data_IF_400899564641
#
_entry.id   IF_400899564641
#
_cell.length_a   1.000
_cell.length_b   1.000
_cell.length_c   1.000
_cell.angle_alpha   90.00
_cell.angle_beta   90.00
_cell.angle_gamma   90.00
#
_symmetry.space_group_name_H-M   'P 1'
#
loop_
_entity.id
_entity.type
_entity.pdbx_description
1 polymer ?
#
# COMPACT_ATOMS: atom_id res chain seq x y z
N UNK A 1 -26.07 11.55 -19.73
CA UNK A 1 -24.92 12.13 -18.31
C UNK A 1 -25.69 12.71 -16.91
N UNK A 2 -25.78 11.35 -16.26
CA UNK A 2 -25.73 10.75 -14.90
C UNK A 2 -25.71 9.23 -14.41
N UNK A 3 -23.95 9.03 -14.50
CA UNK A 3 -23.68 7.45 -14.55
C UNK A 3 -24.35 7.03 -12.77
N UNK A 4 -25.09 6.45 -12.91
CA UNK A 4 -25.22 5.48 -11.85
C UNK A 4 -24.21 4.26 -11.69
N UNK A 5 -23.24 4.35 -10.91
CA UNK A 5 -22.61 3.16 -11.07
C UNK A 5 -23.45 1.78 -10.28
N UNK A 6 -24.34 1.28 -10.98
CA UNK A 6 -25.20 -0.18 -10.90
C UNK A 6 -24.02 -1.20 -11.66
N UNK A 7 -22.92 -1.66 -11.26
CA UNK A 7 -22.13 -2.90 -11.51
C UNK A 7 -21.18 -3.47 -11.05
N UNK A 8 -21.77 -3.72 -9.54
CA UNK A 8 -20.93 -5.38 -9.17
C UNK A 8 -22.00 -5.99 -8.83
N UNK A 9 -23.18 -6.62 -9.16
CA UNK A 9 -24.09 -7.69 -9.54
C UNK A 9 -23.36 -8.99 -9.91
N UNK A 10 -23.45 -10.16 -9.05
CA UNK A 10 -22.93 -11.51 -9.11
C UNK A 10 -21.10 -11.52 -8.64
N UNK A 11 -21.34 -12.25 -7.46
CA UNK A 11 -20.35 -13.13 -6.67
C UNK A 11 -20.34 -14.31 -7.56
N UNK A 12 -19.06 -14.66 -8.33
CA UNK A 12 -19.14 -15.63 -9.01
C UNK A 12 -18.86 -16.88 -8.68
N UNK A 13 -19.50 -17.62 -9.05
CA UNK A 13 -19.27 -19.23 -8.47
C UNK A 13 -18.02 -19.76 -8.29
N UNK A 14 -16.83 -19.11 -8.90
CA UNK A 14 -15.72 -19.41 -8.83
C UNK A 14 -15.06 -18.59 -7.01
N UNK A 15 -15.65 -17.50 -7.05
CA UNK A 15 -15.14 -16.56 -5.70
C UNK A 15 -15.35 -17.61 -4.43
N UNK A 16 -17.43 -18.25 -4.64
CA UNK A 16 -17.93 -19.08 -3.70
C UNK A 16 -16.83 -20.30 -3.58
N UNK A 17 -16.68 -20.98 -4.48
CA UNK A 17 -15.56 -22.01 -4.21
C UNK A 17 -14.06 -21.77 -3.36
N UNK A 18 -13.49 -20.85 -3.67
CA UNK A 18 -12.78 -20.41 -3.30
C UNK A 18 -12.34 -20.05 -1.83
N UNK A 19 -14.08 -18.87 -1.61
CA UNK A 19 -13.90 -18.71 -0.06
C UNK A 19 -14.61 -19.92 0.56
N UNK A 20 -14.85 -20.96 -0.15
CA UNK A 20 -15.17 -22.63 0.90
C UNK A 20 -14.42 -22.98 1.06
N UNK A 21 -13.25 -23.27 0.21
CA UNK A 21 -12.50 -24.09 0.24
C UNK A 21 -11.12 -23.55 1.01
N UNK A 22 -11.12 -22.16 1.06
CA UNK A 22 -10.41 -20.96 2.13
C UNK A 22 -11.11 -21.42 3.78
N UNK A 23 -12.27 -21.42 4.19
CA UNK A 23 -12.89 -21.36 5.08
C UNK A 23 -13.44 -22.91 6.00
N UNK A 24 -13.10 -23.96 4.88
CA UNK A 24 -13.94 -25.10 5.14
C UNK A 24 -13.05 -25.64 6.80
N UNK A 25 -11.38 -25.26 6.39
CA UNK A 25 -10.56 -26.29 7.31
C UNK A 25 -10.51 -25.28 9.45
N UNK A 26 -11.45 -24.04 9.01
CA UNK A 26 -11.18 -23.43 9.97
C UNK A 26 -12.14 -24.38 11.16
N UNK A 27 -11.64 -23.81 12.17
CA UNK A 27 -12.33 -24.62 13.67
C UNK A 27 -13.32 -23.86 14.36
N UNK A 28 -13.26 -22.23 14.23
CA UNK A 28 -14.36 -21.61 13.89
C UNK A 28 -14.93 -20.79 12.71
N UNK A 29 -16.17 -20.76 12.61
CA UNK A 29 -16.61 -19.89 11.14
C UNK A 29 -16.55 -18.64 11.29
N UNK A 30 -15.43 -18.04 9.47
CA UNK A 30 -15.74 -16.60 10.27
C UNK A 30 -16.42 -15.59 9.86
N UNK A 31 -17.15 -14.64 10.70
CA UNK A 31 -17.97 -13.25 10.94
C UNK A 31 -17.75 -12.74 9.49
N UNK A 32 -18.71 -12.51 8.68
CA UNK A 32 -18.54 -11.77 7.89
C UNK A 32 -19.64 -10.80 7.83
N UNK A 33 -19.37 -9.39 7.68
CA UNK A 33 -20.43 -8.48 7.67
C UNK A 33 -20.85 -8.10 6.27
N UNK A 34 -22.04 -8.18 5.87
CA UNK A 34 -22.95 -7.53 4.62
C UNK A 34 -24.54 -7.02 5.10
N UNK A 35 -24.19 -5.61 4.54
CA UNK A 35 -25.79 -5.19 4.24
C UNK A 35 -26.43 -5.41 3.05
N UNK A 36 -25.80 -5.74 1.71
CA UNK A 36 -26.32 -6.57 0.43
C UNK A 36 -26.92 -7.96 1.00
N UNK A 37 -28.17 -7.55 0.21
CA UNK A 37 -29.38 -8.80 0.18
C UNK A 37 -28.51 -10.13 -0.83
N UNK A 38 -28.24 -9.95 -1.81
CA UNK A 38 -28.13 -10.74 -2.73
C UNK A 38 -26.85 -11.29 -2.07
N UNK A 39 -25.54 -10.62 -1.75
CA UNK A 39 -24.38 -11.08 -1.44
C UNK A 39 -24.71 -11.99 0.04
N UNK A 40 -25.92 -11.66 0.66
CA UNK A 40 -26.13 -12.53 1.72
C UNK A 40 -26.54 -13.92 1.36
N UNK A 41 -27.22 -13.78 0.52
CA UNK A 41 -28.04 -15.18 -0.05
C UNK A 41 -27.05 -16.01 -1.06
N UNK A 42 -25.78 -15.37 -1.50
CA UNK A 42 -24.85 -16.04 -2.21
C UNK A 42 -23.83 -16.67 -1.23
N UNK A 43 -23.50 -16.17 0.04
CA UNK A 43 -22.65 -16.21 0.95
C UNK A 43 -22.96 -17.44 1.73
N UNK A 44 -24.52 -17.53 2.10
CA UNK A 44 -25.28 -18.44 3.03
C UNK A 44 -24.91 -19.91 2.83
N UNK A 45 -24.80 -20.15 2.10
CA UNK A 45 -24.57 -21.85 1.61
C UNK A 45 -23.06 -22.50 1.39
N UNK A 46 -22.57 -21.09 2.23
CA UNK A 46 -20.60 -21.52 2.67
C UNK A 46 -20.58 -21.90 4.14
N UNK A 47 -20.31 -23.11 4.27
CA UNK A 47 -20.49 -23.91 5.84
C UNK A 47 -19.19 -23.43 7.06
N UNK A 48 -18.34 -22.60 6.62
CA UNK A 48 -17.28 -21.85 7.16
C UNK A 48 -17.36 -20.06 7.07
N UNK A 49 -18.95 -19.78 7.12
CA UNK A 49 -18.85 -18.40 7.10
C UNK A 49 -20.10 -18.26 8.19
N UNK A 50 -20.21 -17.27 9.00
CA UNK A 50 -21.12 -16.23 9.60
C UNK A 50 -21.13 -15.13 9.47
N UNK A 51 -22.72 -15.10 8.81
CA UNK A 51 -23.29 -13.43 7.92
C UNK A 51 -23.87 -12.72 9.42
N UNK A 52 -23.58 -11.32 9.49
CA UNK A 52 -24.41 -10.78 10.14
C UNK A 52 -24.72 -9.37 9.33
N UNK A 53 -25.66 -8.79 9.31
CA UNK A 53 -26.30 -7.61 8.40
C UNK A 53 -25.88 -6.65 9.11
N UNK A 54 -24.96 -6.34 10.46
CA UNK A 54 -24.64 -5.40 10.98
C UNK A 54 -22.96 -5.59 11.42
N UNK A 55 -21.99 -4.77 11.83
CA UNK A 55 -21.07 -4.94 12.73
C UNK A 55 -21.49 -5.34 14.31
N UNK A 56 -22.35 -4.48 14.69
CA UNK A 56 -23.05 -4.66 15.80
C UNK A 56 -23.48 -5.85 16.06
N UNK A 57 -24.04 -6.81 14.84
CA UNK A 57 -24.94 -7.78 15.69
C UNK A 57 -23.22 -8.91 15.43
N UNK A 58 -22.51 -8.80 14.70
CA UNK A 58 -21.16 -9.38 14.55
C UNK A 58 -20.29 -9.91 15.87
N UNK A 59 -20.29 -8.55 16.80
CA UNK A 59 -19.42 -8.65 17.75
C UNK A 59 -20.71 -8.66 18.86
N UNK A 60 -22.07 -8.91 19.09
CA UNK A 60 -22.91 -9.42 19.63
C UNK A 60 -22.86 -11.07 19.69
N UNK A 61 -22.66 -12.02 18.54
CA UNK A 61 -22.51 -12.97 18.26
C UNK A 61 -21.12 -13.58 18.64
N UNK A 62 -19.48 -12.71 18.69
CA UNK A 62 -18.95 -13.81 19.60
C UNK A 62 -18.86 -14.44 20.46
N UNK A 63 -18.25 -15.44 21.12
CA UNK A 63 -18.32 -15.49 22.33
C UNK A 63 -17.32 -15.13 23.37
N UNK A 64 -18.43 -14.28 24.45
CA UNK A 64 -17.60 -13.24 25.52
C UNK A 64 -17.15 -14.54 26.48
N UNK A 65 -15.64 -14.28 26.20
CA UNK A 65 -15.10 -14.78 27.36
C UNK A 65 -14.85 -13.93 28.21
N UNK A 66 -16.03 -13.69 29.31
CA UNK A 66 -16.25 -12.63 30.92
C UNK A 66 -17.83 -13.76 31.06
N UNK A 67 -17.62 -14.90 31.81
CA UNK A 67 -18.21 -15.09 32.61
C UNK A 67 -18.14 -14.17 33.96
N UNK A 68 -19.59 -14.21 35.07
CA UNK A 68 -19.54 -12.44 35.44
C UNK A 68 -18.72 -13.08 36.89
N UNK A 69 -18.12 -12.25 37.79
CA UNK A 69 -17.92 -11.97 39.05
C UNK A 69 -18.31 -12.61 40.05
N UNK A 70 -18.29 -13.86 40.75
CA UNK A 70 -18.96 -14.13 41.63
C UNK A 70 -17.95 -13.04 42.40
N UNK A 71 -19.11 -12.33 43.46
CA UNK A 71 -18.98 -11.76 44.95
C UNK A 71 -18.21 -12.76 45.63
N UNK A 72 -16.86 -13.04 46.31
CA UNK A 72 -16.53 -13.20 47.34
C UNK A 72 -15.21 -12.33 48.27
N UNK A 73 -14.97 -12.05 48.94
CA UNK A 73 -14.13 -10.89 49.20
C UNK A 73 -13.10 -11.78 50.28
N UNK A 74 -11.68 -11.13 50.39
CA UNK A 74 -10.52 -11.83 50.91
C UNK A 74 -9.77 -12.73 49.98
N UNK A 75 -8.20 -11.96 49.74
CA UNK A 75 -7.44 -11.14 50.01
C UNK A 75 -6.45 -11.13 49.06
N UNK A 76 -5.15 -10.03 49.40
CA UNK A 76 -4.70 -9.39 48.88
C UNK A 76 -3.57 -9.99 47.86
N UNK A 77 -3.48 -10.21 47.00
CA UNK A 77 -1.77 -10.38 46.64
C UNK A 77 -1.83 -9.68 44.66
N UNK A 78 -1.05 -8.73 44.33
CA UNK A 78 -1.18 -7.68 43.40
C UNK A 78 -1.36 -8.84 41.90
N UNK A 79 -1.97 -8.45 40.94
CA UNK A 79 -1.99 -8.70 39.85
C UNK A 79 -0.65 -8.12 38.81
N UNK A 80 -0.27 -9.25 37.69
CA UNK A 80 0.76 -8.83 36.82
C UNK A 80 0.09 -8.05 35.72
N UNK A 81 0.78 -7.01 35.39
CA UNK A 81 0.34 -6.01 34.57
C UNK A 81 0.30 -7.13 33.02
N UNK A 82 -0.53 -7.72 32.61
CA UNK A 82 -1.08 -7.99 31.25
C UNK A 82 -2.38 -7.46 30.52
N UNK A 83 -2.32 -6.50 29.87
CA UNK A 83 -3.44 -5.71 28.91
C UNK A 83 -2.39 -4.85 28.11
N UNK A 84 -2.01 -5.23 26.58
CA UNK A 84 -1.14 -4.89 25.61
C UNK A 84 -1.93 -3.61 26.18
N UNK A 85 -0.98 -2.22 25.33
CA UNK A 85 -1.31 -0.64 25.48
C UNK A 85 -2.56 -0.20 24.70
N UNK A 86 -3.02 0.17 24.68
CA UNK A 86 -3.82 0.62 22.91
C UNK A 86 -3.25 0.72 22.24
N UNK A 87 -1.87 1.50 22.20
CA UNK A 87 -1.24 1.94 21.21
C UNK A 87 -0.69 0.80 20.12
N UNK A 88 0.21 -0.76 21.13
CA UNK A 88 0.63 -1.63 20.73
C UNK A 88 -0.94 -2.11 20.18
N UNK A 89 -1.85 -2.12 20.24
CA UNK A 89 -3.12 -2.94 19.49
C UNK A 89 -3.72 -2.30 18.66
N UNK A 90 -2.98 -0.45 18.23
CA UNK A 90 -3.43 0.15 16.98
C UNK A 90 -2.31 0.00 15.83
N UNK A 91 -1.24 -0.48 16.78
CA UNK A 91 -0.25 -0.81 15.78
C UNK A 91 -0.09 -2.22 14.96
N UNK A 92 -0.87 -2.90 15.87
CA UNK A 92 -0.88 -4.49 15.22
C UNK A 92 -2.03 -4.20 14.09
N UNK A 93 -3.22 -3.67 14.62
CA UNK A 93 -4.31 -3.70 13.60
C UNK A 93 -3.46 -3.25 12.52
N UNK A 94 -3.02 -1.81 12.53
CA UNK A 94 -2.49 -1.22 11.27
C UNK A 94 -1.75 -2.33 10.34
N UNK A 95 -0.58 -2.67 10.73
CA UNK A 95 -0.04 -3.80 10.14
C UNK A 95 -0.87 -4.93 9.54
N UNK A 96 -1.69 -5.40 10.67
CA UNK A 96 -2.91 -6.46 9.90
C UNK A 96 -3.56 -5.52 8.18
N UNK A 97 -3.99 -4.66 8.51
CA UNK A 97 -4.62 -3.84 7.66
C UNK A 97 -3.73 -2.98 6.52
N UNK A 98 -2.47 -2.99 6.73
CA UNK A 98 -1.15 -3.36 5.30
C UNK A 98 -1.60 -4.61 4.68
N UNK A 99 -1.13 -5.18 5.80
CA UNK A 99 -1.43 -7.12 4.71
C UNK A 99 -2.55 -7.02 3.98
N UNK A 100 -3.95 -7.08 4.95
CA UNK A 100 -4.84 -7.46 3.69
C UNK A 100 -4.97 -6.68 2.45
N UNK A 101 -4.87 -5.13 2.47
CA UNK A 101 -4.35 -4.32 1.55
C UNK A 101 -3.79 -4.66 0.15
N UNK A 102 -2.28 -5.58 0.52
CA UNK A 102 -1.31 -5.44 -0.43
C UNK A 102 -1.66 -7.03 -1.11
N UNK A 103 -2.88 -8.09 -0.26
CA UNK A 103 -3.31 -9.38 -0.35
C UNK A 103 -3.94 -9.57 -1.68
N UNK A 104 -4.70 -8.55 -1.76
CA UNK A 104 -6.13 -8.43 -3.01
C UNK A 104 -5.39 -7.96 -4.64
N UNK A 105 -4.21 -6.86 -4.70
CA UNK A 105 -3.20 -7.05 -5.33
C UNK A 105 -2.44 -8.38 -6.10
N UNK A 106 -1.57 -8.74 -4.99
CA UNK A 106 -0.96 -9.70 -4.94
C UNK A 106 -1.78 -10.93 -5.49
N UNK A 107 -2.72 -11.27 -5.51
CA UNK A 107 -3.59 -12.43 -6.10
C UNK A 107 -4.55 -11.88 -7.44
N UNK A 108 -4.58 -10.57 -7.65
CA UNK A 108 -4.64 -10.31 -9.06
C UNK A 108 -3.50 -10.17 -9.71
N UNK A 109 -2.39 -10.14 -9.38
CA UNK A 109 -1.52 -10.61 -9.61
C UNK A 109 -1.06 -12.06 -10.28
N UNK A 110 -0.97 -12.94 -9.19
CA UNK A 110 -1.15 -14.14 -9.91
C UNK A 110 -2.39 -14.54 -10.56
N UNK A 111 -3.42 -14.43 -10.56
CA UNK A 111 -4.21 -15.23 -11.48
C UNK A 111 -3.85 -14.42 -13.26
N UNK A 112 -2.96 -12.74 -13.23
CA UNK A 112 -2.45 -12.36 -14.80
C UNK A 112 -1.49 -13.65 -15.05
N UNK A 113 -0.36 -13.82 -14.01
CA UNK A 113 0.62 -15.08 -14.65
C UNK A 113 0.23 -16.30 -14.57
N UNK A 114 -0.85 -16.92 -13.98
CA UNK A 114 -1.47 -18.16 -14.38
C UNK A 114 -1.79 -18.11 -15.54
N UNK A 115 -2.92 -16.90 -16.19
CA UNK A 115 -3.35 -16.96 -17.32
C UNK A 115 -1.76 -17.01 -18.42
N UNK A 116 -1.00 -15.61 -18.27
CA UNK A 116 -0.16 -15.67 -18.98
C UNK A 116 1.00 -16.23 -19.31
N UNK A 117 0.81 -16.95 -18.31
CA UNK A 117 2.37 -18.60 -18.50
C UNK A 117 1.89 -20.16 -18.62
N UNK A 118 0.29 -20.39 -18.61
CA UNK A 118 -0.47 -21.42 -18.37
C UNK A 118 -0.13 -22.35 -17.45
N UNK A 119 -0.14 -21.63 -15.70
CA UNK A 119 0.58 -22.33 -14.83
C UNK A 119 -0.54 -23.29 -14.54
N UNK A 120 0.03 -24.34 -13.96
CA UNK A 120 -1.31 -25.61 -13.57
C UNK A 120 -1.61 -25.33 -12.38
N UNK A 121 -1.08 -24.04 -11.18
CA UNK A 121 -1.95 -23.89 -10.42
C UNK A 121 -1.84 -22.21 -9.97
N UNK A 122 -2.74 -21.83 -9.27
CA UNK A 122 -2.08 -20.06 -8.60
C UNK A 122 -1.31 -20.01 -7.48
N UNK A 123 -0.71 -21.14 -6.76
CA UNK A 123 0.02 -20.85 -6.09
C UNK A 123 1.69 -20.75 -6.90
N UNK A 124 1.91 -21.63 -8.15
CA UNK A 124 2.79 -21.22 -8.80
C UNK A 124 2.88 -19.73 -9.43
N UNK A 125 2.11 -19.01 -9.61
CA UNK A 125 2.26 -17.57 -9.77
C UNK A 125 2.93 -16.74 -8.68
N UNK A 126 2.13 -16.71 -7.27
CA UNK A 126 2.72 -16.67 -6.37
C UNK A 126 4.42 -16.84 -6.33
N UNK A 127 4.86 -17.85 -6.40
CA UNK A 127 6.34 -18.71 -6.23
C UNK A 127 6.93 -17.94 -7.42
N UNK A 128 6.66 -17.43 -8.25
CA UNK A 128 7.21 -16.57 -9.25
C UNK A 128 7.07 -15.28 -8.79
N UNK A 129 6.50 -14.64 -8.39
CA UNK A 129 6.66 -13.43 -7.94
C UNK A 129 7.46 -13.42 -6.65
N UNK A 130 6.99 -14.31 -5.72
CA UNK A 130 8.65 -14.46 -4.59
C UNK A 130 9.97 -14.54 -4.77
N UNK A 131 9.81 -15.60 -6.05
CA UNK A 131 11.30 -15.44 -6.17
C UNK A 131 11.89 -14.48 -6.77
N UNK A 132 11.32 -13.71 -7.78
CA UNK A 132 12.07 -12.35 -8.19
C UNK A 132 12.02 -11.00 -7.35
N UNK A 133 11.35 -11.38 -6.20
CA UNK A 133 10.83 -10.19 -5.08
C UNK A 133 12.01 -10.35 -4.74
N UNK A 134 12.29 -11.69 -3.78
CA UNK A 134 13.61 -12.00 -3.12
C UNK A 134 14.69 -11.48 -3.86
N UNK A 135 15.23 -12.02 -5.29
CA UNK A 135 16.19 -11.61 -5.82
C UNK A 135 16.86 -10.93 -6.40
N UNK A 136 15.86 -9.83 -6.76
CA UNK A 136 15.96 -8.38 -6.85
C UNK A 136 15.95 -7.49 -5.67
N UNK A 137 15.13 -7.92 -4.45
CA UNK A 137 15.45 -7.24 -3.09
C UNK A 137 13.84 -6.11 -3.63
N UNK A 138 12.92 -6.45 -4.45
CA UNK A 138 11.85 -5.85 -4.87
C UNK A 138 10.61 -6.21 -4.04
N UNK A 139 10.07 -5.23 -2.83
CA UNK A 139 8.80 -5.70 -2.46
C UNK A 139 7.67 -6.35 -3.64
N UNK A 140 7.02 -7.44 -2.62
CA UNK A 140 6.25 -8.02 -3.38
C UNK A 140 5.10 -7.32 -4.20
N UNK A 141 4.36 -6.49 -3.33
CA UNK A 141 3.38 -5.56 -3.78
C UNK A 141 3.79 -4.68 -4.82
N UNK A 142 4.91 -4.51 -5.07
CA UNK A 142 5.84 -3.26 -6.01
C UNK A 142 5.68 -4.37 -7.08
N UNK A 143 6.37 -5.91 -7.07
CA UNK A 143 6.20 -6.22 -8.31
C UNK A 143 5.09 -7.08 -8.94
N UNK A 144 4.13 -7.18 -7.93
CA UNK A 144 2.73 -7.47 -8.36
C UNK A 144 1.88 -6.09 -9.06
N UNK A 145 1.73 -5.30 -8.61
CA UNK A 145 1.99 -3.86 -9.38
C UNK A 145 2.46 -3.78 -10.59
N UNK A 146 3.88 -4.24 -10.37
CA UNK A 146 4.77 -4.03 -11.74
C UNK A 146 4.05 -4.88 -13.31
N UNK A 147 3.75 -6.51 -12.48
CA UNK A 147 2.76 -7.26 -13.41
C UNK A 147 1.35 -6.55 -14.15
N UNK A 148 0.97 -6.08 -13.11
CA UNK A 148 -0.35 -6.19 -13.75
C UNK A 148 -0.49 -4.38 -14.84
N UNK A 149 0.36 -3.55 -14.75
CA UNK A 149 0.21 -2.54 -15.61
C UNK A 149 1.88 -2.93 -16.43
N UNK A 150 2.31 -3.76 -16.36
CA UNK A 150 3.19 -4.29 -17.24
C UNK A 150 2.51 -4.98 -18.50
N UNK A 151 2.90 -4.48 -20.34
CA UNK A 151 2.29 -5.17 -21.56
C UNK A 151 2.46 -6.75 -21.31
N UNK A 152 2.04 -8.16 -21.72
CA UNK A 152 2.43 -9.50 -21.86
C UNK A 152 3.60 -9.21 -22.58
N UNK A 153 4.45 -10.41 -22.39
CA UNK A 153 5.72 -10.28 -23.46
C UNK A 153 5.43 -11.02 -24.28
N UNK A 154 6.10 -10.26 -25.77
CA UNK A 154 5.67 -10.30 -26.87
C UNK A 154 5.90 -11.46 -27.71
N UNK A 155 6.54 -12.86 -26.94
CA UNK A 155 6.74 -13.72 -27.79
C UNK A 155 7.42 -14.68 -26.22
N UNK A 156 6.36 -16.20 -26.25
CA UNK A 156 7.29 -16.91 -25.28
C UNK A 156 8.46 -17.26 -25.45
N UNK A 157 9.24 -16.89 -24.16
CA UNK A 157 10.78 -17.45 -24.11
C UNK A 157 11.42 -16.51 -25.61
N UNK A 158 11.40 -15.33 -25.38
CA UNK A 158 11.88 -14.46 -25.84
C UNK A 158 12.30 -12.84 -24.75
N UNK A 159 12.69 -12.51 -24.98
CA UNK A 159 13.29 -11.01 -23.81
C UNK A 159 11.87 -10.36 -23.39
N UNK A 160 11.42 -9.93 -22.25
CA UNK A 160 9.96 -9.16 -22.18
C UNK A 160 10.12 -7.99 -22.79
N UNK A 161 11.23 -7.33 -22.51
CA UNK A 161 11.55 -5.92 -23.00
C UNK A 161 12.08 -6.04 -23.97
N UNK A 162 12.29 -6.13 -25.29
CA UNK A 162 13.50 -6.41 -26.33
C UNK A 162 13.51 -4.37 -26.81
N UNK A 163 15.26 -4.75 -26.62
CA UNK A 163 15.97 -3.25 -27.02
C UNK A 163 15.58 -2.46 -25.98
N UNK A 164 15.22 -2.80 -25.04
CA UNK A 164 15.60 -1.78 -23.62
C UNK A 164 17.13 -1.90 -22.91
N UNK A 165 17.55 -0.55 -22.77
CA UNK A 165 18.75 -0.21 -22.27
C UNK A 165 18.91 0.09 -20.41
N UNK A 166 19.75 -0.62 -20.09
CA UNK A 166 20.01 -0.27 -18.86
C UNK A 166 20.66 0.37 -18.72
N UNK A 167 20.31 1.88 -18.21
CA UNK A 167 20.84 3.37 -17.53
C UNK A 167 21.52 3.24 -16.28
N UNK A 168 22.79 3.70 -16.25
CA UNK A 168 23.39 3.91 -15.08
C UNK A 168 22.72 4.35 -13.85
N UNK A 169 22.40 4.08 -12.39
CA UNK A 169 22.15 4.36 -11.15
C UNK A 169 22.28 6.24 -11.29
N UNK A 170 21.05 6.91 -10.58
CA UNK A 170 21.20 8.36 -11.05
C UNK A 170 22.42 9.11 -9.95
N UNK A 171 22.97 9.83 -9.71
CA UNK A 171 23.53 10.04 -8.67
C UNK A 171 22.72 11.50 -7.84
N UNK A 172 22.50 11.19 -6.91
CA UNK A 172 21.74 11.55 -5.91
C UNK A 172 22.09 12.79 -4.97
N UNK A 173 21.68 13.83 -4.46
CA UNK A 173 22.37 15.01 -3.60
C UNK A 173 21.61 14.91 -2.22
N UNK A 174 21.69 13.42 -1.82
CA UNK A 174 20.87 13.03 -0.33
C UNK A 174 21.50 13.26 0.39
N UNK A 175 21.81 14.24 1.30
CA UNK A 175 22.88 14.41 2.65
C UNK A 175 23.38 13.44 3.57
N UNK A 176 23.17 11.83 2.85
CA UNK A 176 23.84 10.70 3.11
C UNK A 176 25.72 11.19 3.42
N UNK A 177 25.89 10.49 4.96
CA UNK A 177 27.13 10.15 5.55
C UNK A 177 28.00 9.21 4.87
N UNK A 178 27.37 8.26 4.64
CA UNK A 178 27.96 7.13 3.71
C UNK A 178 27.19 6.67 2.59
N UNK A 179 27.95 5.80 1.84
CA UNK A 179 27.84 5.53 0.39
C UNK A 179 26.72 5.46 -0.04
N UNK A 180 25.19 5.34 -0.48
CA UNK A 180 23.95 5.21 -0.70
C UNK A 180 23.55 4.03 -1.84
N UNK A 181 23.28 3.08 -1.12
CA UNK A 181 22.73 1.81 -2.78
C UNK A 181 21.83 2.10 -3.06
N UNK A 182 21.82 3.20 -4.29
CA UNK A 182 20.05 3.52 -5.21
C UNK A 182 19.43 2.12 -5.28
N UNK A 183 20.16 0.98 -5.51
CA UNK A 183 19.22 -0.02 -5.60
C UNK A 183 18.57 -0.48 -4.57
N UNK A 184 19.07 -0.06 -3.34
CA UNK A 184 18.75 -0.37 -2.01
C UNK A 184 17.39 0.57 -1.73
N UNK A 185 16.19 0.26 -2.24
CA UNK A 185 14.82 1.04 -1.78
C UNK A 185 14.57 1.41 -0.75
N UNK A 186 14.88 0.37 0.21
CA UNK A 186 14.70 1.22 1.70
C UNK A 186 15.67 2.38 2.23
N UNK A 187 17.09 1.82 1.51
CA UNK A 187 18.05 2.75 2.26
C UNK A 187 17.74 4.30 1.53
N UNK A 188 17.11 4.17 0.22
CA UNK A 188 17.14 5.67 -0.32
C UNK A 188 16.00 6.56 0.33
N UNK A 189 14.47 5.65 0.42
CA UNK A 189 13.40 6.01 1.05
C UNK A 189 13.58 6.86 2.48
N UNK A 190 14.10 6.05 3.17
CA UNK A 190 15.22 6.08 4.52
C UNK A 190 15.46 7.75 4.66
N UNK A 191 17.01 7.29 4.22
CA UNK A 191 17.33 8.66 3.67
C UNK A 191 16.64 9.98 3.41
N UNK A 192 15.76 9.69 2.53
CA UNK A 192 15.14 10.63 1.87
C UNK A 192 14.09 11.56 3.00
N UNK A 193 13.74 10.54 4.23
CA UNK A 193 12.83 10.92 4.97
C UNK A 193 13.82 11.61 6.04
N UNK A 194 15.00 11.18 6.68
CA UNK A 194 15.90 11.67 7.40
C UNK A 194 15.95 13.11 6.67
N UNK A 195 16.65 13.15 5.74
CA UNK A 195 16.81 14.42 4.95
C UNK A 195 15.77 15.20 5.31
N UNK A 196 14.99 15.03 4.61
CA UNK A 196 13.78 16.06 4.68
C UNK A 196 13.59 16.41 5.78
N UNK A 197 13.32 16.06 7.17
CA UNK A 197 13.55 16.28 8.41
C UNK A 197 14.50 17.59 8.56
N UNK A 198 15.98 16.86 8.45
CA UNK A 198 16.96 17.52 8.66
C UNK A 198 17.08 18.92 7.56
N UNK A 199 16.52 18.74 6.40
CA UNK A 199 16.60 20.33 5.82
C UNK A 199 15.76 21.24 6.44
N UNK A 200 14.51 20.87 7.07
CA UNK A 200 13.56 21.42 7.71
C UNK A 200 14.07 22.21 8.83
N UNK A 201 15.39 21.68 9.72
CA UNK A 201 15.62 22.03 11.28
C UNK A 201 14.29 21.19 11.57
N UNK A 202 14.46 21.99 13.11
CA UNK A 202 13.82 21.91 14.20
C UNK A 202 12.10 22.75 13.69
N UNK A 203 12.10 23.16 12.57
CA UNK A 203 10.60 23.60 11.96
C UNK A 203 9.17 22.57 11.46
N UNK A 204 10.14 21.39 11.20
CA UNK A 204 9.24 19.78 11.30
C UNK A 204 9.37 18.98 12.72
N UNK A 205 8.40 18.39 12.71
CA UNK A 205 7.80 17.68 13.82
C UNK A 205 7.89 16.19 12.92
N UNK A 206 7.33 16.17 12.40
CA UNK A 206 7.12 14.78 11.52
C UNK A 206 7.13 14.38 10.30
N UNK A 207 7.46 13.79 9.20
CA UNK A 207 7.54 13.05 8.19
C UNK A 207 6.42 12.38 7.38
N UNK A 208 6.31 12.01 6.38
CA UNK A 208 5.89 10.68 5.59
C UNK A 208 6.37 10.92 4.04
N UNK A 209 6.27 10.13 3.39
CA UNK A 209 6.68 9.80 2.32
C UNK A 209 5.82 8.60 1.13
N UNK A 210 5.00 9.16 0.20
CA UNK A 210 4.48 8.43 -0.29
C UNK A 210 5.00 8.28 -1.49
N UNK A 211 4.65 7.20 -2.32
CA UNK A 211 5.01 6.50 -3.62
C UNK A 211 3.63 6.37 -4.34
N UNK A 212 3.45 6.87 -5.71
CA UNK A 212 2.30 6.19 -6.99
C UNK A 212 2.42 5.37 -6.98
N UNK A 213 1.31 4.50 -6.65
CA UNK A 213 1.45 2.94 -7.32
C UNK A 213 0.34 2.88 -9.15
N UNK A 214 1.24 2.60 -10.04
CA UNK A 214 0.05 2.80 -11.33
C UNK A 214 -0.60 1.40 -11.29
N UNK A 215 -0.76 0.52 -10.57
CA UNK A 215 -1.88 -0.23 -10.63
C UNK A 215 -3.27 0.38 -9.94
N UNK A 216 -3.12 1.01 -9.24
CA UNK A 216 -4.30 1.88 -8.18
C UNK A 216 -4.35 2.95 -8.59
N UNK A 217 -4.89 3.11 -9.93
CA UNK A 217 -4.97 4.41 -10.33
C UNK A 217 -4.07 6.14 -10.01
N UNK A 218 -2.47 5.44 -9.77
CA UNK A 218 -2.08 6.41 -9.48
C UNK A 218 -1.63 6.80 -7.81
N UNK A 219 -2.61 5.82 -6.89
CA UNK A 219 -2.84 6.03 -5.49
C UNK A 219 -1.32 6.25 -4.91
N UNK A 220 -1.63 7.24 -4.01
CA UNK A 220 -0.24 7.46 -3.04
C UNK A 220 0.27 5.95 -1.72
N UNK A 221 0.81 5.51 -1.95
CA UNK A 221 0.90 4.35 -0.73
C UNK A 221 2.16 4.77 0.05
N UNK A 222 1.82 5.09 1.40
CA UNK A 222 2.83 5.32 1.94
C UNK A 222 4.11 4.58 2.41
N UNK A 223 5.10 4.85 1.92
CA UNK A 223 6.36 4.19 2.00
C UNK A 223 7.39 3.93 3.00
N UNK A 224 7.44 5.62 3.65
CA UNK A 224 8.19 6.00 4.69
C UNK A 224 7.86 6.70 5.53
N UNK A 225 8.12 7.12 7.06
CA UNK A 225 8.01 8.22 7.79
C UNK A 225 8.68 8.09 9.08
N UNK A 226 8.66 9.50 10.04
CA UNK A 226 9.09 9.47 10.75
C UNK A 226 7.94 10.22 11.52
N UNK A 227 8.52 10.24 12.97
CA UNK A 227 7.59 10.82 14.22
C UNK A 227 5.80 10.63 14.11
N UNK A 228 5.50 9.76 13.24
CA UNK A 228 4.04 9.69 13.52
C UNK A 228 3.29 8.70 14.13
N UNK A 229 1.86 8.69 14.21
CA UNK A 229 1.49 7.92 15.05
C UNK A 229 0.66 6.66 14.18
N UNK A 230 0.74 5.35 14.64
CA UNK A 230 -0.02 4.31 14.26
C UNK A 230 -1.80 4.76 13.63
N UNK A 231 -2.32 5.61 14.64
CA UNK A 231 -3.85 6.10 14.35
C UNK A 231 -3.42 6.85 12.67
N UNK A 232 -2.91 7.80 12.69
CA UNK A 232 -2.49 8.63 11.46
C UNK A 232 -2.36 7.71 10.06
N UNK A 233 -0.94 7.20 10.64
CA UNK A 233 -0.51 6.58 9.77
C UNK A 233 -1.44 5.29 8.92
N UNK A 234 -2.62 4.65 9.41
CA UNK A 234 -3.42 4.11 9.20
C UNK A 234 -4.87 4.60 8.12
N UNK A 235 -4.69 6.07 8.45
CA UNK A 235 -5.70 6.82 7.66
C UNK A 235 -5.00 7.36 6.38
N UNK A 236 -3.73 7.53 6.34
CA UNK A 236 -3.03 7.71 5.11
C UNK A 236 -2.06 6.64 4.58
N UNK A 237 -2.21 5.60 4.90
CA UNK A 237 -1.49 4.61 4.73
C UNK A 237 -1.93 3.91 2.87
N UNK A 238 -2.88 4.49 2.73
CA UNK A 238 -2.70 4.60 1.37
C UNK A 238 -4.19 5.23 0.78
N UNK A 239 -3.95 6.28 -0.01
CA UNK A 239 -4.49 7.53 -0.22
C UNK A 239 -4.97 7.91 -2.06
N UNK A 240 -6.32 7.56 -2.53
CA UNK A 240 -6.81 7.67 -3.56
C UNK A 240 -6.90 8.84 -4.09
N UNK A 241 -7.48 10.10 -3.11
CA UNK A 241 -7.86 10.98 -3.80
C UNK A 241 -8.13 12.13 -2.74
N UNK A 242 -8.22 13.91 -3.28
CA UNK A 242 -8.18 14.60 -2.32
C UNK A 242 -9.66 14.53 -1.09
N UNK A 243 -9.43 14.72 0.26
CA UNK A 243 -8.77 16.30 0.81
C UNK A 243 -7.57 16.06 1.27
N UNK A 244 -7.10 14.87 0.98
CA UNK A 244 -6.02 14.55 1.59
C UNK A 244 -4.89 15.11 0.98
N UNK A 245 -3.82 15.56 2.29
CA UNK A 245 -2.69 17.36 1.10
C UNK A 245 -1.78 16.24 0.15
N UNK A 246 -1.30 15.13 0.49
CA UNK A 246 -0.52 14.75 -0.47
C UNK A 246 -1.02 14.54 -1.91
N UNK A 247 -2.92 14.21 -1.96
CA UNK A 247 -3.33 13.82 -3.33
C UNK A 247 -3.55 15.00 -3.80
N UNK A 248 -3.92 16.27 -2.72
CA UNK A 248 -4.20 17.53 -3.46
C UNK A 248 -2.58 18.56 -4.22
N UNK A 249 -1.42 17.79 -3.85
CA UNK A 249 -0.33 18.29 -4.05
C UNK A 249 0.16 17.42 -5.39
N UNK A 250 -0.35 15.67 -5.22
CA UNK A 250 -0.26 15.22 -6.87
C UNK A 250 -1.14 15.48 -7.94
N UNK A 251 -2.33 15.97 -7.61
CA UNK A 251 -3.31 16.22 -8.58
C UNK A 251 -2.81 17.55 -9.12
N UNK A 252 -2.18 18.62 -8.28
CA UNK A 252 -1.82 19.61 -8.96
C UNK A 252 -0.18 19.69 -9.33
N UNK A 253 0.65 18.60 -9.46
CA UNK A 253 1.72 18.68 -9.69
C UNK A 253 2.81 19.90 -8.81
N UNK A 254 2.50 20.31 -7.76
CA UNK A 254 2.84 21.50 -7.36
C UNK A 254 2.74 21.36 -5.66
N UNK A 255 3.61 21.98 -5.12
CA UNK A 255 3.86 22.16 -3.67
C UNK A 255 2.23 22.65 -3.17
N UNK A 256 1.71 22.24 -1.73
CA UNK A 256 0.65 23.11 -1.40
C UNK A 256 1.22 22.60 0.29
N UNK A 257 0.31 24.22 0.42
CA UNK A 257 0.66 24.18 2.26
C UNK A 257 -1.09 24.59 2.69
N UNK A 258 -0.92 23.98 4.18
CA UNK A 258 -2.14 24.40 4.96
C UNK A 258 -1.51 25.18 6.08
N UNK A 259 -1.39 26.66 6.29
CA UNK A 259 -1.26 27.41 7.43
C UNK A 259 -1.38 27.00 8.58
N UNK A 260 -2.81 26.24 9.07
CA UNK A 260 -3.45 25.25 10.48
C UNK A 260 -4.80 24.73 10.10
N UNK A 261 -4.54 23.45 9.96
CA UNK A 261 -5.35 22.72 9.84
C UNK A 261 -6.92 23.11 10.00
N UNK A 262 -7.04 23.56 10.88
CA UNK A 262 -8.40 23.87 11.93
C UNK A 262 -8.83 25.19 11.02
N UNK A 263 -7.90 25.99 10.07
CA UNK A 263 -8.59 27.22 9.34
C UNK A 263 -9.03 26.65 8.10
N UNK A 264 -9.32 25.77 7.78
CA UNK A 264 -9.62 24.74 6.40
C UNK A 264 -10.89 23.63 6.87
N UNK A 265 -12.16 24.16 7.07
CA UNK A 265 -13.28 23.22 7.39
C UNK A 265 -13.02 22.06 6.00
N UNK A 266 -12.97 22.10 5.06
CA UNK A 266 -13.27 20.87 4.07
C UNK A 266 -11.69 20.00 4.29
N UNK A 267 -10.67 20.57 4.70
CA UNK A 267 -9.75 19.37 4.99
C UNK A 267 -9.79 18.73 6.39
N UNK A 268 -10.06 20.12 7.74
CA UNK A 268 -10.44 19.22 8.96
C UNK A 268 -11.11 18.51 9.26
N UNK A 269 -12.35 18.97 8.48
CA UNK A 269 -13.76 17.62 8.81
C UNK A 269 -13.42 16.33 7.99
N UNK A 270 -12.16 16.12 7.01
CA UNK A 270 -12.00 15.11 6.55
C UNK A 270 -11.52 13.91 7.65
N UNK A 271 -11.16 12.62 7.49
CA UNK A 271 -10.81 11.31 7.47
C UNK A 271 -9.21 12.02 7.86
N UNK A 272 -8.43 11.99 7.57
CA UNK A 272 -6.88 12.92 7.19
C UNK A 272 -6.73 14.00 8.15
N UNK A 273 -7.44 15.01 7.67
CA UNK A 273 -7.70 16.30 8.54
C UNK A 273 -7.41 16.18 9.83
N UNK A 274 -8.66 15.49 10.64
CA UNK A 274 -8.87 14.87 11.75
C UNK A 274 -8.10 13.94 12.29
N UNK A 275 -7.60 13.20 11.78
CA UNK A 275 -6.37 12.26 12.54
C UNK A 275 -5.07 13.00 12.63
N UNK A 276 -4.39 14.05 11.35
CA UNK A 276 -3.72 14.81 11.79
C UNK A 276 -3.83 15.81 12.85
N UNK A 277 -5.02 16.05 13.15
CA UNK A 277 -5.41 17.24 14.50
C UNK A 277 -5.15 16.52 15.73
N UNK A 278 -5.67 15.12 15.76
CA UNK A 278 -5.80 14.04 16.58
C UNK A 278 -4.14 14.01 17.44
N UNK A 279 -3.54 13.62 15.94
CA UNK A 279 -1.83 13.71 16.31
C UNK A 279 -1.27 14.77 16.49
N UNK A 280 -1.75 15.82 16.53
CA UNK A 280 -1.84 17.63 17.51
C UNK A 280 -0.85 17.64 16.04
N UNK A 281 -0.89 17.44 14.91
CA UNK A 281 -0.24 18.39 13.77
C UNK A 281 -1.37 19.61 14.06
N UNK A 282 -1.00 20.65 13.16
CA UNK A 282 -1.65 22.59 13.47
C UNK A 282 -1.30 22.85 11.60
N UNK A 283 -0.10 22.39 10.87
CA UNK A 283 0.36 22.55 9.80
C UNK A 283 0.78 21.51 8.98
N UNK A 284 0.27 21.00 7.80
CA UNK A 284 0.86 20.29 6.89
C UNK A 284 1.55 20.86 5.17
N UNK A 285 2.57 20.49 5.06
CA UNK A 285 3.26 21.19 3.86
C UNK A 285 3.96 19.46 3.39
N UNK A 286 3.33 19.76 1.58
CA UNK A 286 3.39 18.89 0.65
C UNK A 286 3.75 19.11 -0.21
N UNK A 287 5.43 18.73 -0.91
CA UNK A 287 6.15 18.67 -1.71
C UNK A 287 6.16 17.47 -2.92
N UNK A 288 5.53 18.00 -3.85
CA UNK A 288 5.44 16.81 -4.87
C UNK A 288 6.83 16.39 -5.75
N UNK A 289 7.00 15.15 -5.70
CA UNK A 289 8.58 14.37 -6.49
C UNK A 289 7.84 14.52 -8.71
N UNK A 290 8.09 15.25 -9.33
CA UNK A 290 7.44 15.97 -10.20
C UNK A 290 8.78 15.22 -11.49
N UNK A 291 8.03 14.24 -12.11
CA UNK A 291 9.62 14.38 -13.04
C UNK A 291 9.65 15.36 -14.46
N UNK A 292 10.29 15.80 -15.33
CA UNK A 292 10.69 16.43 -16.18
C UNK A 292 9.26 16.33 -17.30
N UNK A 293 8.21 15.21 -17.37
CA UNK A 293 7.42 15.31 -18.30
C UNK A 293 6.38 15.38 -17.45
N UNK A 294 5.74 16.03 -15.90
CA UNK A 294 5.25 16.33 -15.47
C UNK A 294 4.36 15.18 -14.57
N UNK A 295 4.56 14.55 -14.73
CA UNK A 295 4.08 12.89 -13.95
C UNK A 295 4.81 12.88 -12.45
N UNK A 296 3.73 13.16 -11.22
CA UNK A 296 4.10 13.37 -9.86
C UNK A 296 4.87 11.73 -9.37
N UNK A 297 5.53 11.42 -8.96
CA UNK A 297 5.70 10.21 -8.65
C UNK A 297 5.82 9.93 -7.08
N UNK A 298 6.13 10.82 -6.28
CA UNK A 298 5.99 10.70 -5.02
C UNK A 298 5.66 12.32 -4.14
N UNK A 299 5.22 12.10 -2.80
CA UNK A 299 4.79 13.22 -2.29
C UNK A 299 5.44 13.10 -1.06
N UNK A 300 6.15 14.08 -0.59
CA UNK A 300 6.54 14.33 0.87
C UNK A 300 6.02 15.25 1.61
N UNK A 301 5.48 14.98 2.87
CA UNK A 301 4.60 15.46 3.47
C UNK A 301 5.15 15.85 4.72
N UNK A 302 5.67 17.06 5.37
CA UNK A 302 5.80 17.50 6.52
C UNK A 302 4.50 18.03 7.48
N UNK A 303 4.74 17.70 8.66
CA UNK A 303 4.09 18.08 9.45
C UNK A 303 4.48 18.86 10.82
N UNK A 304 3.62 20.03 11.03
CA UNK A 304 4.28 20.02 12.29
C UNK A 304 3.13 20.66 12.96
N UNK A 305 3.42 20.40 14.82
CA UNK A 305 2.63 21.25 15.77
C UNK A 305 1.91 22.39 16.24
N UNK A 306 3.12 23.56 15.63
CA UNK A 306 2.42 25.19 15.29
C UNK A 306 2.01 25.40 14.01
N UNK A 307 1.37 26.44 14.01
CA UNK A 307 1.11 27.06 13.00
C UNK A 307 2.04 28.77 12.86
N UNK A 308 1.80 29.01 11.64
CA UNK A 308 2.50 29.78 10.56
C UNK A 308 3.02 29.55 9.87
N UNK A 309 4.11 30.30 9.93
CA UNK A 309 5.52 30.58 8.53
C UNK A 309 6.34 29.38 8.53
N UNK A 310 6.14 28.96 7.18
CA UNK A 310 6.90 26.98 7.24
C UNK A 310 8.41 26.97 7.80
N UNK A 311 9.27 27.67 6.11
CA UNK A 311 9.82 27.66 6.03
C UNK A 311 10.88 28.87 5.13
N UNK A 312 12.08 29.22 5.59
CA UNK A 312 12.71 29.89 4.48
C UNK A 312 12.98 29.10 2.88
N UNK A 313 13.43 30.93 1.68
CA UNK A 313 13.12 30.26 0.41
C UNK A 313 14.59 29.44 0.26
N UNK A 314 15.50 29.29 1.32
CA UNK A 314 16.45 27.79 1.33
C UNK A 314 16.09 27.07 1.50
N UNK A 315 15.26 26.41 2.80
CA UNK A 315 14.77 25.52 2.93
C UNK A 315 13.49 24.64 2.11
N UNK A 316 13.01 25.86 1.39
CA UNK A 316 12.35 25.28 0.57
C UNK A 316 12.90 24.99 -0.71
N UNK A 317 13.75 25.81 -1.47
CA UNK A 317 14.72 25.01 -2.29
C UNK A 317 15.49 23.93 -1.99
N UNK A 318 16.23 23.59 -0.90
CA UNK A 318 16.49 22.04 -0.58
C UNK A 318 15.32 20.90 -0.12
N UNK A 319 14.41 21.32 0.06
CA UNK A 319 13.01 20.37 -0.58
C UNK A 319 12.83 19.90 -1.87
N UNK A 320 12.65 21.42 -2.67
CA UNK A 320 12.48 21.10 -4.08
C UNK A 320 13.56 20.43 -4.60
N UNK A 321 14.58 20.29 -4.06
CA UNK A 321 15.88 18.91 -4.66
C UNK A 321 15.83 18.35 -4.54
N UNK A 322 16.03 17.56 -2.91
CA UNK A 322 15.06 16.13 -2.48
C UNK A 322 13.79 15.90 -3.23
N UNK A 323 12.73 16.32 -3.60
CA UNK A 323 12.01 15.83 -4.33
C UNK A 323 12.02 15.76 -5.58
N UNK A 324 12.92 16.28 -6.45
CA UNK A 324 13.80 15.98 -7.46
C UNK A 324 14.47 14.61 -7.59
N UNK A 325 15.34 14.83 -6.70
CA UNK A 325 15.83 13.36 -6.52
C UNK A 325 15.09 12.12 -6.61
N UNK A 326 14.06 12.48 -5.83
CA UNK A 326 13.58 11.87 -5.67
C UNK A 326 12.74 10.86 -6.61
N UNK A 327 12.34 12.33 -7.86
CA UNK A 327 11.58 11.92 -9.10
C UNK A 327 12.72 11.05 -9.81
N UNK A 328 13.83 11.80 -9.65
CA UNK A 328 14.99 10.83 -10.51
C UNK A 328 15.07 9.30 -10.24
N UNK A 329 15.47 9.00 -9.18
CA UNK A 329 15.79 7.87 -8.81
C UNK A 329 14.33 7.01 -8.81
N UNK A 330 13.42 7.49 -8.76
CA UNK A 330 11.65 6.58 -8.79
C UNK A 330 11.95 6.04 -10.14
N UNK A 331 11.72 6.77 -10.96
CA UNK A 331 12.17 6.75 -12.35
C UNK A 331 12.99 5.92 -13.03
N UNK A 332 13.99 6.15 -12.64
CA UNK A 332 15.17 5.38 -12.85
C UNK A 332 14.94 3.54 -12.29
N UNK A 333 14.65 3.58 -10.55
CA UNK A 333 14.05 2.40 -10.31
C UNK A 333 12.89 1.86 -11.00
N UNK A 334 12.10 2.23 -11.54
CA UNK A 334 11.18 1.90 -11.94
C UNK A 334 11.35 1.18 -13.69
N UNK A 335 12.27 2.19 -14.15
CA UNK A 335 12.97 1.06 -15.89
C UNK A 335 14.16 0.48 -15.90
N UNK A 336 14.26 0.21 -14.44
CA UNK A 336 15.76 -0.60 -14.36
C UNK A 336 15.68 -1.46 -13.68
N UNK A 337 15.59 -1.04 -12.25
CA UNK A 337 15.08 -2.83 -11.29
C UNK A 337 13.98 -3.36 -11.53
N UNK A 338 12.86 -2.49 -11.64
CA UNK A 338 11.49 -3.28 -11.54
C UNK A 338 10.97 -4.42 -13.08
N UNK A 339 11.89 -3.45 -13.57
CA UNK A 339 11.93 -4.63 -15.39
C UNK A 339 12.86 -5.51 -15.13
N UNK A 340 13.92 -5.34 -14.72
CA UNK A 340 14.66 -6.67 -14.30
C UNK A 340 13.87 -7.68 -13.56
N UNK A 341 13.29 -7.45 -12.26
CA UNK A 341 12.55 -8.04 -12.05
C UNK A 341 11.39 -8.86 -12.88
N UNK A 342 10.88 -8.16 -13.22
CA UNK A 342 9.81 -8.74 -14.42
C UNK A 342 10.52 -9.98 -15.37
N UNK A 343 11.58 -9.60 -16.13
CA UNK A 343 12.28 -10.33 -16.74
C UNK A 343 12.62 -11.71 -16.33
N UNK A 344 13.60 -11.43 -15.29
CA UNK A 344 13.55 -12.55 -14.01
C UNK A 344 12.78 -13.79 -13.85
N UNK A 345 11.39 -12.91 -13.46
CA UNK A 345 10.04 -13.63 -13.42
C UNK A 345 9.96 -14.41 -14.94
N UNK A 346 9.72 -13.84 -15.90
CA UNK A 346 9.66 -14.42 -17.06
C UNK A 346 10.51 -15.83 -17.53
N UNK A 347 11.90 -15.25 -17.49
CA UNK A 347 12.61 -16.28 -17.55
C UNK A 347 12.54 -17.89 -16.60
N UNK A 348 12.09 -17.43 -15.65
CA UNK A 348 11.61 -18.38 -15.31
C UNK A 348 10.36 -19.20 -14.49
N UNK A 349 9.55 -18.43 -15.71
CA UNK A 349 8.50 -18.82 -15.65
C UNK A 349 7.97 -19.91 -16.83
N UNK A 350 7.46 -20.92 -16.37
CA UNK A 350 7.67 -22.49 -17.53
C UNK A 350 7.12 -21.95 -18.56
N UNK A 351 7.21 -22.09 -19.66
CA UNK A 351 7.23 -21.55 -20.70
C UNK A 351 6.62 -22.95 -21.81
N UNK A 352 5.10 -23.26 -21.88
CA UNK A 352 5.11 -24.73 -22.61
C UNK A 352 5.26 -24.33 -24.41
N UNK A 353 6.22 -25.36 -24.62
CA UNK A 353 6.50 -25.43 -25.68
C UNK A 353 5.02 -25.57 -26.35
N UNK A 354 4.36 -24.88 -27.81
CA UNK A 354 3.82 -25.48 -28.28
C UNK A 354 4.06 -26.41 -29.23
N UNK A 355 3.91 -27.79 -29.22
CA UNK A 355 4.30 -28.87 -30.45
C UNK A 355 3.66 -27.90 -31.62
N UNK A 356 4.26 -28.28 -32.40
CA UNK A 356 3.95 -27.91 -33.71
C UNK A 356 3.22 -29.40 -34.34
N UNK A 357 2.11 -29.20 -34.33
CA UNK A 357 1.44 -30.18 -35.18
C UNK A 357 0.44 -31.53 -34.58
N UNK A 358 -0.36 -31.50 -33.71
CA UNK A 358 -0.90 -32.57 -34.12
C UNK A 358 -2.26 -32.15 -35.04
N UNK A 359 -1.85 -32.28 -36.40
CA UNK A 359 -2.61 -32.38 -37.21
C UNK A 359 -3.87 -34.14 -37.81
N UNK A 360 -4.92 -33.41 -37.38
CA UNK A 360 -5.88 -35.10 -37.27
C UNK A 360 -5.70 -35.64 -38.61
N UNK A 361 -5.17 -36.93 -38.65
CA UNK A 361 -5.21 -37.25 -39.77
C UNK A 361 -6.70 -38.44 -40.08
N UNK A 362 -7.26 -38.16 -41.08
CA UNK A 362 -8.56 -38.20 -41.51
C UNK A 362 -9.71 -39.29 -40.47
#
# INVERSE_FOLDING_TARGET
MHGEMAGLELISTAALRLLDAHTRHLAEPVAVVTTAPHVRQALATTPGLRLYPTLAAALAGLPTTAGPPDLRPETQTGPPAVGASTEELRSEVFGLRAKARTHAQIGTAQGVLYERYRLNSPTQGFDLLREASQHLNVPLRVLASAVLTAPPPPTPGGDWFPGRRHTPPPTLGLLSTGGLDTRDRRQVLHTAVNDALTLTDADADAVELHLTDPAQDHALVLEDHAALTPAYLDTIALVTAPPALCARARDRAQAVTVADIATEPAFADSPPGRAALAAGTRALHAQPAVTVHGDTLAVITLHRREHGLWMTNAQHTALETLAADIATWRSWYRRTVILDALEHLHTHAPHQQLIPGAVPDR
#
